data_IF_141449231850
#
_entry.id   IF_141449231850
#
_cell.length_a   1.000
_cell.length_b   1.000
_cell.length_c   1.000
_cell.angle_alpha   90.00
_cell.angle_beta   90.00
_cell.angle_gamma   90.00
#
_symmetry.space_group_name_H-M   'P 1'
#
loop_
_entity.id
_entity.type
_entity.pdbx_description
1 polymer ?
#
# COMPACT_ATOMS: atom_id res chain seq x y z
N UNK A 1 21.81 14.66 19.61
CA UNK A 1 21.65 13.51 19.13
C UNK A 1 21.02 13.81 17.84
N UNK A 2 21.23 13.53 16.56
CA UNK A 2 20.43 13.86 15.08
C UNK A 2 19.17 12.80 15.39
N UNK A 3 18.29 12.64 15.68
CA UNK A 3 17.24 11.80 15.59
C UNK A 3 17.20 11.34 14.21
N UNK A 4 17.36 9.88 14.16
CA UNK A 4 17.53 9.52 12.73
C UNK A 4 16.24 8.66 12.93
N UNK A 5 15.47 9.24 11.38
CA UNK A 5 14.14 8.69 11.63
C UNK A 5 14.60 7.83 9.71
N UNK A 6 13.49 6.73 9.97
CA UNK A 6 13.60 6.44 8.28
C UNK A 6 12.12 6.59 7.66
N UNK A 7 12.09 7.26 6.77
CA UNK A 7 11.31 8.29 6.01
C UNK A 7 11.07 6.78 4.64
N UNK A 8 9.37 6.12 5.08
CA UNK A 8 8.48 5.20 4.18
C UNK A 8 7.76 6.36 3.90
N UNK A 9 7.52 6.26 2.30
CA UNK A 9 6.58 6.60 1.42
C UNK A 9 5.76 5.87 0.89
N UNK A 10 4.41 5.67 0.94
CA UNK A 10 3.27 4.89 0.71
C UNK A 10 2.51 5.78 -0.81
N UNK A 11 2.82 5.03 -1.90
CA UNK A 11 1.82 5.44 -2.64
C UNK A 11 0.88 3.73 -2.82
N UNK A 12 -0.65 4.33 -3.55
CA UNK A 12 -1.41 2.87 -3.94
C UNK A 12 -2.38 3.38 -4.79
N UNK A 13 -2.83 2.56 -5.53
CA UNK A 13 -4.54 2.42 -6.33
C UNK A 13 -3.44 3.59 -7.76
N UNK A 14 -2.41 2.95 -8.37
CA UNK A 14 -1.88 3.55 -9.25
C UNK A 14 -2.81 3.20 -10.62
N UNK A 15 -2.92 2.11 -11.12
CA UNK A 15 -4.64 2.07 -11.81
C UNK A 15 -4.23 1.99 -13.32
N UNK A 16 -2.65 2.08 -13.52
CA UNK A 16 -2.25 2.15 -14.95
C UNK A 16 -2.73 1.39 -16.05
N UNK A 17 -2.59 1.34 -16.98
CA UNK A 17 -2.85 0.93 -18.67
C UNK A 17 -1.50 1.09 -19.46
N UNK A 18 -1.47 -0.31 -20.41
CA UNK A 18 -0.60 -0.43 -20.93
C UNK A 18 -0.76 0.99 -21.82
N UNK A 19 -1.85 1.44 -22.67
CA UNK A 19 -2.27 2.70 -22.98
C UNK A 19 -2.09 4.04 -22.26
N UNK A 20 -1.07 4.71 -22.23
CA UNK A 20 -0.43 5.89 -21.55
C UNK A 20 -2.05 7.13 -21.70
N UNK A 21 -2.68 7.05 -22.45
CA UNK A 21 -3.98 7.92 -23.03
C UNK A 21 -5.00 7.61 -22.58
N UNK A 22 -4.80 6.29 -21.95
CA UNK A 22 -6.53 5.64 -21.30
C UNK A 22 -6.73 6.53 -19.90
N UNK A 23 -8.43 6.58 -19.54
CA UNK A 23 -8.60 7.47 -19.06
C UNK A 23 -9.56 6.50 -17.66
N UNK A 24 -9.30 6.79 -16.49
CA UNK A 24 -10.24 5.94 -15.47
C UNK A 24 -10.81 7.13 -14.80
N UNK A 25 -12.52 6.92 -15.06
CA UNK A 25 -13.31 8.22 -14.65
C UNK A 25 -13.02 9.60 -14.94
N UNK A 26 -12.49 9.61 -15.91
CA UNK A 26 -12.18 10.72 -16.41
C UNK A 26 -10.28 11.28 -15.88
N UNK A 27 -9.77 10.89 -15.26
CA UNK A 27 -8.18 10.71 -15.25
C UNK A 27 -7.39 9.71 -16.01
N UNK A 28 -6.06 10.48 -16.03
CA UNK A 28 -5.32 9.83 -16.81
C UNK A 28 -4.72 9.34 -15.84
N UNK A 29 -4.51 7.89 -15.43
CA UNK A 29 -3.34 7.51 -14.01
C UNK A 29 -1.99 7.53 -14.71
N UNK A 30 -1.39 7.27 -16.14
CA UNK A 30 -0.35 7.85 -16.50
C UNK A 30 0.29 9.12 -16.15
N UNK A 31 -0.37 10.39 -16.04
CA UNK A 31 -0.16 11.93 -16.05
C UNK A 31 -0.17 11.67 -14.14
N UNK A 32 -1.15 11.00 -13.61
CA UNK A 32 -1.13 10.83 -11.96
C UNK A 32 0.10 10.55 -11.55
N UNK A 33 0.36 9.36 -11.77
CA UNK A 33 1.64 8.46 -11.19
C UNK A 33 2.94 9.09 -11.60
N UNK A 34 3.18 9.85 -12.76
CA UNK A 34 4.22 10.72 -13.30
C UNK A 34 4.61 11.66 -12.21
N UNK A 35 3.47 12.14 -11.99
CA UNK A 35 3.18 13.30 -11.00
C UNK A 35 3.66 13.04 -9.52
N UNK A 36 3.05 12.46 -8.82
CA UNK A 36 2.97 11.76 -7.75
C UNK A 36 4.73 11.24 -7.55
N UNK A 37 5.17 10.51 -8.89
CA UNK A 37 6.61 10.49 -8.51
C UNK A 37 7.43 11.42 -8.69
N UNK A 38 7.04 12.04 -9.46
CA UNK A 38 8.15 13.21 -9.46
C UNK A 38 7.59 14.41 -8.01
N UNK A 39 7.01 15.06 -7.70
CA UNK A 39 6.63 15.03 -6.42
C UNK A 39 7.07 14.56 -5.37
N UNK A 40 7.24 13.36 -5.09
CA UNK A 40 7.94 12.29 -4.15
C UNK A 40 9.84 13.08 -4.26
N UNK A 41 10.24 13.12 -5.20
CA UNK A 41 11.40 13.14 -5.71
C UNK A 41 11.85 14.75 -5.42
N UNK A 42 11.21 16.00 -5.51
CA UNK A 42 11.22 16.79 -5.25
C UNK A 42 11.03 17.02 -3.68
N UNK A 43 9.98 16.68 -2.51
CA UNK A 43 9.74 16.77 -1.45
C UNK A 43 10.18 15.72 -0.53
N UNK A 44 10.26 14.75 -0.75
CA UNK A 44 11.03 13.50 0.61
C UNK A 44 12.05 12.86 -0.17
N UNK A 45 13.32 13.78 -0.57
CA UNK A 45 14.60 13.82 -0.93
C UNK A 45 15.14 12.22 -0.45
N UNK A 46 14.84 12.25 1.68
CA UNK A 46 15.14 11.16 2.24
C UNK A 46 14.40 10.13 2.18
N UNK A 47 13.93 9.88 0.69
CA UNK A 47 12.67 8.86 1.64
C UNK A 47 13.35 7.39 0.91
N UNK A 48 13.74 6.42 2.52
CA UNK A 48 14.40 5.61 2.40
C UNK A 48 13.88 4.45 1.74
N UNK A 49 12.33 4.24 1.78
CA UNK A 49 11.74 2.63 0.91
C UNK A 49 10.42 3.42 0.33
N UNK A 50 10.15 3.18 -0.55
CA UNK A 50 8.89 3.49 -1.45
C UNK A 50 7.70 2.37 -1.51
N UNK A 51 6.47 2.76 -1.07
CA UNK A 51 5.44 1.25 -0.77
C UNK A 51 4.93 1.18 -1.92
N UNK A 52 4.37 0.17 -3.06
CA UNK A 52 3.31 0.09 -3.25
C UNK A 52 2.50 -0.77 -2.97
N UNK A 53 1.13 -0.11 -2.57
CA UNK A 53 -0.05 -1.02 -1.69
C UNK A 53 -1.12 -1.34 -2.57
N UNK A 54 -0.36 -1.84 -3.65
CA UNK A 54 -1.79 -2.68 -4.72
C UNK A 54 -1.91 -2.05 -5.97
N UNK A 55 -3.26 -2.27 -6.70
CA UNK A 55 -3.66 -1.84 -7.90
C UNK A 55 -2.43 -0.75 -8.90
N UNK A 56 -1.42 -1.64 -9.11
CA UNK A 56 -0.61 -1.04 -9.84
C UNK A 56 -0.91 -1.00 -11.24
N UNK A 57 -1.79 -1.67 -11.24
CA UNK A 57 -2.05 -2.11 -13.14
C UNK A 57 -3.28 -1.92 -12.95
N UNK A 58 -4.72 -1.57 -14.07
CA UNK A 58 -5.76 -1.45 -14.07
C UNK A 58 -6.37 -2.54 -15.24
N UNK A 59 -5.41 -2.64 -15.75
CA UNK A 59 -5.67 -3.86 -17.07
C UNK A 59 -5.09 -5.34 -17.10
N UNK A 60 -4.31 -5.42 -15.70
CA UNK A 60 -3.58 -6.70 -15.35
C UNK A 60 -2.55 -7.13 -16.73
N UNK A 61 -1.75 -6.39 -17.43
CA UNK A 61 -1.76 -6.86 -18.60
C UNK A 61 0.14 -6.69 -18.03
N UNK A 62 1.49 -7.43 -18.32
CA UNK A 62 2.85 -7.69 -18.04
C UNK A 62 3.16 -5.67 -18.92
N UNK A 63 3.02 -5.28 -19.87
CA UNK A 63 3.44 -4.14 -20.36
C UNK A 63 2.95 -3.22 -19.20
N UNK A 64 2.13 -3.23 -18.56
CA UNK A 64 1.90 -2.13 -17.56
C UNK A 64 2.40 -2.30 -16.33
N UNK A 65 3.16 -3.26 -15.81
CA UNK A 65 3.75 -3.34 -15.03
C UNK A 65 5.43 -2.95 -15.72
N UNK A 66 5.70 -3.28 -16.89
CA UNK A 66 7.21 -2.38 -17.17
C UNK A 66 7.10 -1.10 -17.06
N UNK A 67 6.01 -0.43 -17.98
CA UNK A 67 5.68 1.20 -17.68
C UNK A 67 6.15 1.66 -15.97
N UNK A 68 5.32 0.89 -14.74
CA UNK A 68 5.44 1.22 -13.45
C UNK A 68 6.70 1.22 -13.11
N UNK A 69 7.60 0.39 -13.95
CA UNK A 69 9.05 -0.11 -13.05
C UNK A 69 10.15 0.71 -13.94
N UNK A 70 9.52 1.13 -15.17
CA UNK A 70 10.45 2.08 -15.57
C UNK A 70 10.14 3.33 -15.20
N UNK A 71 9.02 4.16 -14.83
CA UNK A 71 8.66 5.14 -13.85
C UNK A 71 9.09 5.48 -12.77
N UNK A 72 9.41 3.97 -11.72
CA UNK A 72 9.76 4.46 -10.53
C UNK A 72 11.41 4.41 -10.90
N UNK A 73 12.04 3.48 -11.83
CA UNK A 73 13.20 4.05 -12.60
C UNK A 73 14.66 3.70 -11.05
N UNK A 74 15.34 4.53 -10.83
CA UNK A 74 16.58 4.00 -10.04
C UNK A 74 15.68 3.97 -8.35
N UNK A 75 14.71 4.21 -8.19
CA UNK A 75 14.21 3.53 -6.80
C UNK A 75 13.13 2.24 -6.79
N UNK A 76 13.51 1.67 -7.83
CA UNK A 76 13.50 0.19 -7.59
C UNK A 76 14.18 -0.35 -6.50
N UNK A 77 15.27 -0.44 -5.99
CA UNK A 77 15.95 -1.36 -5.31
C UNK A 77 15.35 -0.68 -4.11
N UNK A 78 15.13 0.13 -3.59
CA UNK A 78 14.13 1.10 -2.41
C UNK A 78 12.91 0.67 -2.59
N UNK A 79 12.33 -0.04 -3.54
CA UNK A 79 10.52 0.03 -3.98
C UNK A 79 10.46 -1.01 -2.99
N UNK A 80 9.48 -1.68 -2.73
CA UNK A 80 8.05 -2.79 -1.94
C UNK A 80 6.92 -2.71 -2.80
N UNK A 81 6.49 -4.17 -3.00
CA UNK A 81 4.98 -3.90 -3.60
C UNK A 81 4.20 -5.15 -2.98
N UNK A 82 2.87 -4.86 -2.98
CA UNK A 82 1.84 -5.75 -2.67
C UNK A 82 1.20 -5.80 -3.89
N UNK A 83 0.43 -6.60 -4.34
CA UNK A 83 -0.77 -6.77 -5.30
C UNK A 83 -1.98 -6.06 -4.81
N UNK A 84 -3.13 -5.72 -5.48
CA UNK A 84 -4.36 -5.37 -5.39
C UNK A 84 -4.98 -6.36 -6.38
N UNK A 85 -6.83 -5.53 -5.76
CA UNK A 85 -7.49 -6.83 -6.74
C UNK A 85 -7.40 -6.83 -8.47
N UNK A 86 -6.93 -5.35 -8.80
CA UNK A 86 -6.41 -5.32 -10.54
C UNK A 86 -4.96 -5.87 -10.62
N UNK A 87 -4.64 -6.42 -9.91
CA UNK A 87 -3.28 -6.99 -10.13
C UNK A 87 -2.84 -8.88 -10.57
N UNK A 88 -1.85 -8.68 -11.52
CA UNK A 88 -1.72 -9.80 -11.79
C UNK A 88 -0.18 -10.45 -11.13
N UNK A 89 -0.16 -11.61 -10.19
CA UNK A 89 0.98 -11.98 -9.83
C UNK A 89 1.95 -12.02 -10.28
N UNK A 90 2.39 -12.69 -11.54
CA UNK A 90 2.92 -13.65 -12.66
C UNK A 90 3.98 -12.39 -12.89
N UNK A 91 3.26 -11.30 -13.35
CA UNK A 91 3.61 -10.83 -14.53
C UNK A 91 4.60 -9.15 -13.24
N UNK A 92 4.05 -9.84 -11.75
CA UNK A 92 4.55 -8.84 -11.05
C UNK A 92 6.35 -9.61 -10.41
N UNK A 93 5.85 -10.82 -10.50
CA UNK A 93 7.39 -11.61 -10.38
C UNK A 93 8.09 -11.62 -11.14
N UNK A 94 7.76 -11.57 -12.70
CA UNK A 94 8.01 -11.47 -13.50
C UNK A 94 9.31 -10.17 -13.82
N UNK A 95 8.52 -8.83 -13.80
CA UNK A 95 8.75 -7.46 -13.95
C UNK A 95 9.74 -7.12 -12.98
N UNK A 96 9.35 -7.34 -11.65
CA UNK A 96 10.11 -6.80 -10.27
C UNK A 96 10.65 -8.24 -9.64
N UNK A 97 11.44 -9.14 -10.31
CA UNK A 97 11.99 -10.10 -9.85
C UNK A 97 13.33 -9.86 -8.88
N UNK A 98 14.02 -8.11 -9.19
CA UNK A 98 15.00 -7.84 -8.08
C UNK A 98 14.23 -7.59 -6.75
N UNK A 99 12.71 -7.65 -6.42
CA UNK A 99 12.42 -7.47 -5.40
C UNK A 99 11.27 -7.93 -4.45
N UNK A 100 10.43 -8.66 -5.60
CA UNK A 100 9.86 -9.58 -5.44
C UNK A 100 10.56 -11.24 -4.59
N UNK A 101 10.37 -11.64 -3.79
CA UNK A 101 10.80 -13.32 -3.58
C UNK A 101 10.60 -14.49 -4.83
N UNK A 102 11.36 -15.04 -5.88
CA UNK A 102 10.53 -15.76 -6.49
C UNK A 102 9.98 -17.37 -5.64
N UNK A 103 10.69 -17.49 -4.61
CA UNK A 103 10.14 -19.38 -3.91
C UNK A 103 8.83 -18.67 -3.55
N UNK A 104 8.32 -17.45 -3.05
CA UNK A 104 6.98 -17.14 -2.91
C UNK A 104 5.78 -17.28 -4.10
N UNK A 105 4.79 -17.61 -3.38
CA UNK A 105 3.41 -17.78 -4.60
C UNK A 105 2.71 -16.07 -4.58
N UNK A 106 3.09 -15.87 -3.10
CA UNK A 106 2.11 -14.35 -2.77
C UNK A 106 3.34 -13.48 -3.41
N UNK A 107 2.97 -12.34 -3.32
CA UNK A 107 4.10 -10.72 -3.41
C UNK A 107 3.93 -10.73 -2.08
N UNK A 108 4.75 -10.72 -1.06
CA UNK A 108 4.89 -10.10 -0.17
C UNK A 108 6.59 -9.87 0.44
N UNK A 109 6.34 -9.12 1.38
CA UNK A 109 7.79 -8.66 1.87
C UNK A 109 7.95 -8.68 3.06
N UNK A 110 9.62 -8.53 3.76
CA UNK A 110 9.31 -8.00 4.88
C UNK A 110 10.78 -7.23 4.69
N UNK A 111 10.85 -6.32 5.71
CA UNK A 111 11.77 -5.78 5.49
C UNK A 111 12.44 -5.13 7.27
N UNK A 112 13.71 -5.28 7.46
CA UNK A 112 13.82 -4.33 8.59
C UNK A 112 14.85 -2.99 8.31
N UNK A 113 14.36 -2.25 9.42
CA UNK A 113 15.00 -0.92 9.35
C UNK A 113 15.36 -0.50 10.85
N UNK A 114 15.85 0.77 10.85
CA UNK A 114 16.35 0.73 12.40
C UNK A 114 15.20 1.53 13.08
N UNK A 115 15.18 0.47 14.16
CA UNK A 115 13.89 0.66 15.22
C UNK A 115 12.62 -0.02 14.90
N UNK A 116 12.81 -0.30 13.13
CA UNK A 116 11.31 -0.52 13.14
C UNK A 116 11.35 -2.01 12.01
N UNK A 117 10.61 -2.24 11.52
CA UNK A 117 10.09 -3.58 10.81
C UNK A 117 9.07 -3.02 9.97
N UNK A 118 9.43 -3.35 8.75
CA UNK A 118 7.58 -3.30 7.98
C UNK A 118 7.15 -4.54 6.90
N UNK A 119 6.37 -4.95 7.19
CA UNK A 119 5.49 -6.47 6.71
C UNK A 119 4.81 -5.67 5.67
N UNK A 120 4.68 -6.35 4.30
CA UNK A 120 3.96 -6.46 3.20
C UNK A 120 3.37 -7.23 2.96
N UNK A 121 1.51 -7.67 3.31
CA UNK A 121 0.85 -8.39 2.61
C UNK A 121 0.07 -8.42 1.66
N UNK A 122 0.15 -9.82 1.24
CA UNK A 122 -0.52 -9.91 -0.38
C UNK A 122 -2.04 -10.65 0.32
N UNK A 123 -3.04 -9.71 -0.52
CA UNK A 123 -4.39 -10.11 -0.29
C UNK A 123 -5.41 -10.01 -1.19
N UNK A 124 -4.56 -10.28 -2.64
CA UNK A 124 -5.08 -10.45 -3.91
C UNK A 124 -5.96 -11.92 -3.55
N UNK A 125 -7.06 -11.52 -3.87
CA UNK A 125 -7.85 -13.49 -5.28
C UNK A 125 -7.59 -12.95 -6.83
N UNK A 126 -7.68 -14.09 -7.09
CA UNK A 126 -7.28 -13.78 -8.43
C UNK A 126 -9.06 -13.51 -9.31
N UNK A 127 -9.58 -12.47 -10.15
CA UNK A 127 -10.89 -11.97 -10.62
C UNK A 127 -11.63 -11.67 -9.78
N UNK A 128 -11.71 -11.23 -8.45
CA UNK A 128 -12.20 -10.82 -7.24
C UNK A 128 -11.88 -9.50 -6.69
N UNK A 129 -12.99 -8.85 -6.35
CA UNK A 129 -12.56 -7.45 -6.01
C UNK A 129 -12.69 -7.38 -4.34
N UNK A 130 -13.08 -8.26 -3.62
CA UNK A 130 -12.64 -8.43 -2.18
C UNK A 130 -11.50 -8.73 -2.22
N UNK A 131 -10.51 -8.70 -0.85
CA UNK A 131 -9.53 -9.68 -0.26
C UNK A 131 -9.53 -10.69 0.14
N UNK A 132 -8.43 -11.78 0.40
CA UNK A 132 -8.32 -12.61 1.61
C UNK A 132 -7.45 -12.81 1.86
N UNK A 133 -6.32 -13.33 2.69
CA UNK A 133 -5.21 -13.61 3.61
C UNK A 133 -5.26 -14.86 3.23
N UNK A 134 -4.35 -15.96 2.85
CA UNK A 134 -4.48 -17.16 3.02
C UNK A 134 -3.64 -17.74 4.43
N UNK A 135 -3.60 -19.16 4.23
CA UNK A 135 -3.13 -19.81 5.62
C UNK A 135 -1.40 -20.06 5.37
N UNK A 136 -0.89 -20.23 4.31
CA UNK A 136 0.32 -19.93 4.63
C UNK A 136 1.04 -18.63 4.61
N UNK A 137 0.43 -17.44 4.27
CA UNK A 137 0.81 -16.37 4.19
C UNK A 137 0.21 -15.61 6.05
N UNK A 138 -0.57 -16.31 6.42
CA UNK A 138 -1.40 -15.92 8.07
C UNK A 138 0.24 -17.03 8.46
N UNK A 139 0.52 -17.49 8.34
CA UNK A 139 1.85 -18.20 9.19
C UNK A 139 3.06 -17.66 9.03
N UNK A 140 3.04 -17.54 7.50
CA UNK A 140 4.26 -16.75 7.04
C UNK A 140 4.02 -15.23 8.39
N UNK A 141 2.98 -14.45 8.33
CA UNK A 141 2.99 -13.17 8.98
C UNK A 141 3.63 -13.51 10.73
N UNK A 142 2.57 -14.66 11.06
CA UNK A 142 2.89 -15.11 11.99
C UNK A 142 4.50 -15.39 12.63
N UNK A 143 5.13 -16.09 12.38
CA UNK A 143 6.64 -16.51 12.16
C UNK A 143 7.44 -15.06 12.06
N UNK A 144 7.35 -14.30 11.29
CA UNK A 144 7.84 -12.92 11.39
C UNK A 144 7.67 -12.10 12.61
N UNK A 145 6.64 -11.89 12.77
CA UNK A 145 6.00 -11.07 14.18
C UNK A 145 6.74 -12.10 15.62
N UNK A 146 6.42 -13.66 15.66
CA UNK A 146 7.28 -14.26 16.67
C UNK A 146 8.58 -14.06 16.65
N UNK A 147 9.21 -13.74 15.31
CA UNK A 147 10.46 -13.87 15.60
C UNK A 147 11.33 -12.88 16.23
N UNK A 148 10.91 -11.46 16.36
CA UNK A 148 11.40 -9.94 16.88
C UNK A 148 9.81 -9.62 17.63
N UNK A 149 9.43 -9.99 18.81
CA UNK A 149 8.36 -9.69 19.48
C UNK A 149 8.35 -8.28 20.14
N UNK A 150 9.77 -7.66 19.97
CA UNK A 150 9.55 -5.92 20.81
C UNK A 150 10.38 -5.41 19.85
N UNK A 151 10.15 -5.96 18.43
CA UNK A 151 10.51 -4.57 17.57
C UNK A 151 8.83 -4.34 16.59
N UNK A 152 8.73 -2.93 16.76
CA UNK A 152 7.52 -2.35 16.34
C UNK A 152 7.41 -2.76 15.38
N UNK A 153 6.07 -2.64 14.61
CA UNK A 153 6.47 -3.34 13.29
C UNK A 153 5.18 -2.56 12.49
N UNK A 154 5.45 -2.07 10.92
CA UNK A 154 4.09 -1.16 10.22
C UNK A 154 3.48 -2.62 9.28
N UNK A 155 2.16 -2.66 9.08
CA UNK A 155 2.32 -4.06 7.62
C UNK A 155 1.49 -3.23 7.09
N UNK A 156 1.71 -3.32 5.86
CA UNK A 156 1.34 -3.13 4.67
C UNK A 156 0.26 -3.89 3.94
N UNK A 157 -1.48 -3.35 3.04
CA UNK A 157 -2.01 -4.25 2.86
C UNK A 157 -2.72 -3.65 2.08
N UNK A 158 -3.22 -4.15 0.96
CA UNK A 158 -4.16 -3.56 0.09
C UNK A 158 -5.42 -3.86 1.02
N UNK A 159 -6.24 -4.24 0.78
CA UNK A 159 -7.77 -4.35 1.68
C UNK A 159 -8.08 -4.36 2.72
N UNK A 160 -8.25 -3.30 2.98
CA UNK A 160 -8.61 -2.85 4.56
C UNK A 160 -9.57 -4.21 5.56
N UNK A 161 -8.89 -4.86 6.85
CA UNK A 161 -9.09 -5.22 7.70
C UNK A 161 -10.25 -4.77 8.55
N UNK A 162 -10.57 -3.56 8.24
CA UNK A 162 -11.11 -2.93 9.34
C UNK A 162 -12.55 -2.13 8.24
N UNK A 163 -13.66 -1.37 8.85
CA UNK A 163 -14.54 -0.34 8.68
C UNK A 163 -13.99 0.85 8.15
N UNK A 164 -14.31 1.29 7.22
CA UNK A 164 -13.99 2.61 6.43
C UNK A 164 -14.82 3.58 6.76
N UNK A 165 -15.98 3.81 7.44
CA UNK A 165 -16.93 3.84 7.31
C UNK A 165 -17.58 4.30 5.94
N UNK A 166 -17.51 3.97 5.18
CA UNK A 166 -18.00 3.80 3.28
C UNK A 166 -18.92 2.23 3.59
N UNK A 167 -20.26 2.72 3.11
CA UNK A 167 -20.98 0.95 3.24
C UNK A 167 -20.59 0.60 1.80
N UNK A 168 -19.89 0.69 0.80
CA UNK A 168 -19.88 0.07 -0.37
C UNK A 168 -18.93 -0.32 0.04
N UNK A 169 -17.66 0.34 0.24
CA UNK A 169 -16.07 -0.05 0.16
C UNK A 169 -16.04 -1.42 1.30
N UNK A 170 -17.05 -0.82 2.59
CA UNK A 170 -16.63 -2.33 3.45
C UNK A 170 -16.90 -3.57 2.89
N UNK A 171 -18.22 -3.66 2.06
CA UNK A 171 -18.43 -4.64 1.43
C UNK A 171 -17.07 -5.26 0.57
N UNK A 172 -16.30 -5.22 0.22
CA UNK A 172 -15.41 -5.23 -0.62
C UNK A 172 -14.32 -5.28 -0.21
N UNK A 173 -13.95 -4.62 1.34
CA UNK A 173 -12.25 -5.23 2.14
C UNK A 173 -11.94 -6.53 2.34
N UNK A 174 -11.37 -6.99 3.14
CA UNK A 174 -10.93 -8.12 3.69
C UNK A 174 -11.95 -8.94 3.81
N UNK A 175 -12.18 -9.76 3.36
CA UNK A 175 -13.46 -11.16 3.40
C UNK A 175 -13.28 -11.86 4.93
N UNK A 176 -11.98 -12.14 5.19
CA UNK A 176 -11.47 -12.97 6.49
C UNK A 176 -10.46 -11.67 7.33
N UNK A 177 -11.23 -10.94 7.69
CA UNK A 177 -10.60 -9.94 8.34
C UNK A 177 -10.64 -10.15 10.08
N UNK A 178 -11.77 -10.59 10.68
CA UNK A 178 -12.03 -11.58 11.45
C UNK A 178 -10.31 -12.18 11.97
N UNK A 179 -10.32 -13.03 11.22
CA UNK A 179 -8.99 -14.03 11.21
C UNK A 179 -7.49 -12.69 11.25
N UNK A 180 -7.30 -12.40 10.66
CA UNK A 180 -6.43 -11.45 10.59
C UNK A 180 -6.19 -10.93 11.56
N UNK A 181 -8.02 -10.27 12.49
CA UNK A 181 -7.65 -9.23 13.46
C UNK A 181 -6.84 -9.84 14.71
N UNK A 182 -7.61 -11.37 14.81
CA UNK A 182 -7.02 -12.58 15.82
C UNK A 182 -5.65 -12.52 15.71
N UNK A 183 -5.36 -13.00 14.59
CA UNK A 183 -4.11 -13.61 14.31
C UNK A 183 -3.16 -12.19 15.19
N UNK A 184 -3.39 -10.61 15.20
CA UNK A 184 -2.65 -9.64 15.80
C UNK A 184 -2.71 -9.30 16.52
N UNK A 185 -3.89 -10.23 17.72
CA UNK A 185 -4.16 -9.79 18.87
C UNK A 185 -2.76 -9.97 19.74
N UNK A 186 -1.98 -11.05 19.73
CA UNK A 186 -0.70 -11.54 20.30
C UNK A 186 0.43 -10.80 20.24
N UNK A 187 0.28 -9.92 19.12
CA UNK A 187 1.63 -9.36 18.80
C UNK A 187 1.31 -7.47 18.96
N UNK A 188 1.36 -6.73 19.91
CA UNK A 188 1.03 -5.73 20.54
C UNK A 188 1.97 -4.34 19.60
N UNK A 189 3.73 -5.25 19.23
CA UNK A 189 4.35 -4.54 18.13
C UNK A 189 4.02 -3.53 17.56
N UNK A 190 2.63 -4.92 16.67
CA UNK A 190 2.20 -4.26 15.25
C UNK A 190 1.10 -3.14 16.18
N UNK A 191 1.70 -1.86 15.13
CA UNK A 191 1.46 -0.41 15.84
C UNK A 191 0.74 0.13 14.66
N UNK A 192 0.93 0.06 13.39
CA UNK A 192 0.26 0.51 12.43
C UNK A 192 -0.74 -0.58 11.74
N UNK A 193 -1.38 -0.73 11.10
CA UNK A 193 -1.75 -1.28 9.62
C UNK A 193 -2.16 -0.04 8.82
N UNK A 194 -1.62 -0.47 7.35
CA UNK A 194 -1.84 0.55 6.66
C UNK A 194 -2.63 -0.26 4.81
N UNK A 195 -3.37 0.50 4.09
CA UNK A 195 -3.96 0.09 3.16
C UNK A 195 -4.35 0.91 2.35
N UNK A 196 -4.17 0.13 0.81
CA UNK A 196 -4.86 1.04 -0.37
C UNK A 196 -6.68 0.82 -0.25
N UNK A 197 -7.07 0.60 -1.85
CA UNK A 197 -8.23 -0.16 -1.84
C UNK A 197 -9.26 1.29 -1.94
N UNK A 198 -9.40 1.87 -1.13
CA UNK A 198 -10.38 2.54 -1.03
C UNK A 198 -10.53 4.01 -1.18
N UNK A 199 -9.41 4.23 -1.84
CA UNK A 199 -8.53 5.51 -2.78
C UNK A 199 -9.28 6.77 -1.93
N UNK A 200 -9.26 7.09 -0.57
CA UNK A 200 -9.65 8.16 0.13
C UNK A 200 -8.87 7.69 1.83
N UNK A 201 -8.19 8.70 2.12
CA UNK A 201 -7.64 9.31 3.57
C UNK A 201 -8.89 8.45 4.64
N UNK A 202 -8.48 7.90 5.49
CA UNK A 202 -8.73 6.99 6.92
C UNK A 202 -8.31 6.79 7.38
N UNK A 203 -8.58 7.36 9.01
CA UNK A 203 -8.01 6.73 10.51
C UNK A 203 -8.39 6.94 11.38
N UNK A 204 -8.36 5.55 12.34
CA UNK A 204 -8.85 5.02 13.37
C UNK A 204 -7.73 4.72 14.18
N UNK A 205 -7.92 5.24 15.51
CA UNK A 205 -7.12 4.94 16.81
C UNK A 205 -7.70 3.65 17.29
N UNK A 206 -7.41 2.32 17.19
CA UNK A 206 -7.27 1.26 18.64
C UNK A 206 -6.64 1.13 19.74
N UNK A 207 -7.04 0.15 19.92
CA UNK A 207 -6.80 0.23 21.75
C UNK A 207 -5.04 0.23 21.54
N UNK A 208 -4.33 -0.48 20.57
CA UNK A 208 -3.01 -0.91 20.40
C UNK A 208 -2.09 -0.48 19.59
N UNK A 209 -2.93 -0.78 18.46
CA UNK A 209 -2.43 0.19 17.08
C UNK A 209 -3.21 0.76 16.24
N UNK A 210 -3.09 1.89 14.89
CA UNK A 210 -3.71 2.74 14.27
C UNK A 210 -3.89 2.23 13.31
N UNK A 211 -5.17 2.24 12.47
CA UNK A 211 -5.55 1.52 11.20
C UNK A 211 -5.67 2.98 10.47
N UNK A 212 -5.16 2.41 9.25
CA UNK A 212 -4.97 3.89 7.90
C UNK A 212 -5.36 3.22 6.94
N UNK A 213 -6.07 4.14 6.43
CA UNK A 213 -5.89 3.97 4.58
C UNK A 213 -4.87 5.03 4.10
N UNK A 214 -4.43 5.02 2.52
CA UNK A 214 -3.61 6.21 1.71
C UNK A 214 -4.63 6.04 0.47
N UNK A 215 -4.41 7.66 0.12
CA UNK A 215 -5.58 8.11 -1.14
C UNK A 215 -4.85 7.62 -2.37
N UNK A 216 -5.62 6.97 -3.02
CA UNK A 216 -5.02 6.39 -4.93
C UNK A 216 -3.89 7.84 -5.31
N UNK A 217 -3.18 7.67 -5.75
CA UNK A 217 -2.24 8.53 -6.60
C UNK A 217 -3.14 8.59 -7.89
N UNK A 218 -4.23 8.10 -8.55
CA UNK A 218 -4.81 8.82 -9.36
C UNK A 218 -6.26 9.23 -9.03
N UNK A 219 -7.15 7.96 -8.91
CA UNK A 219 -8.93 8.57 -8.89
C UNK A 219 -8.99 8.40 -7.10
N UNK A 220 -10.17 9.72 -6.62
CA UNK A 220 -10.33 9.57 -5.46
C UNK A 220 -11.54 9.16 -5.79
N UNK A 221 -12.19 8.65 -4.08
CA UNK A 221 -13.77 7.96 -3.66
C UNK A 221 -14.41 8.46 -2.39
N UNK A 222 -15.44 9.48 -2.68
CA UNK A 222 -16.00 10.09 -1.70
C UNK A 222 -15.71 8.63 -0.61
N UNK A 223 -15.70 9.65 0.72
CA UNK A 223 -15.80 8.23 2.13
C UNK A 223 -17.34 8.72 2.29
N UNK A 224 -17.94 7.60 3.12
CA UNK A 224 -19.56 7.52 3.76
C UNK A 224 -20.52 7.77 2.67
N UNK A 225 -19.99 7.40 1.41
CA UNK A 225 -21.75 7.12 0.39
C UNK A 225 -22.04 5.47 0.34
N UNK A 226 -23.06 5.75 -0.02
CA UNK A 226 -23.93 4.20 -0.12
C UNK A 226 -23.23 3.60 -1.63
N UNK A 227 -22.91 4.70 -2.63
CA UNK A 227 -22.54 3.87 -3.69
C UNK A 227 -21.19 4.75 -4.11
N UNK A 228 -20.63 4.44 -5.39
CA UNK A 228 -19.13 4.63 -5.14
C UNK A 228 -19.46 5.99 -6.17
N UNK A 229 -19.04 7.30 -5.71
CA UNK A 229 -18.74 8.96 -6.16
C UNK A 229 -17.58 8.97 -6.32
N UNK A 230 -17.44 9.73 -7.15
CA UNK A 230 -15.55 10.61 -7.40
C UNK A 230 -15.58 11.34 -6.82
N UNK A 231 -14.77 11.67 -5.83
CA UNK A 231 -14.54 13.14 -5.30
C UNK A 231 -13.29 13.57 -6.44
N UNK A 232 -13.54 15.12 -5.61
CA UNK A 232 -12.78 16.16 -6.48
C UNK A 232 -11.36 16.52 -5.58
N UNK A 233 -11.18 15.78 -4.61
CA UNK A 233 -9.98 16.08 -3.69
C UNK A 233 -8.23 15.47 -4.45
N UNK A 234 -7.75 16.47 -4.53
CA UNK A 234 -6.63 15.98 -5.06
C UNK A 234 -5.64 14.91 -4.99
N UNK A 235 -5.13 13.75 -5.54
CA UNK A 235 -4.63 12.45 -5.17
C UNK A 235 -3.39 13.25 -4.68
N UNK A 236 -2.90 12.07 -3.80
CA UNK A 236 -1.80 11.83 -3.02
C UNK A 236 -1.55 11.07 -2.53
N UNK A 237 -0.08 10.59 -1.51
CA UNK A 237 0.18 9.80 -0.80
C UNK A 237 0.24 9.87 0.35
N UNK A 238 1.13 8.42 1.17
CA UNK A 238 1.26 8.78 2.87
C UNK A 238 2.72 8.59 3.03
N UNK A 239 3.17 9.74 4.08
CA UNK A 239 4.51 9.47 4.79
C UNK A 239 4.66 9.15 5.98
N UNK A 240 5.45 7.75 6.23
CA UNK A 240 5.96 7.87 7.80
C UNK A 240 7.66 7.99 7.74
N UNK A 241 7.41 8.59 9.40
CA UNK A 241 8.64 9.17 9.98
C UNK A 241 8.64 8.02 11.12
N UNK A 242 9.65 6.92 10.98
CA UNK A 242 9.52 5.84 12.03
C UNK A 242 11.24 6.14 12.44
N UNK A 243 10.55 6.63 13.97
CA UNK A 243 11.78 6.94 14.76
C UNK A 243 12.25 5.91 15.56
N UNK A 244 13.88 5.34 15.69
CA UNK A 244 14.89 4.18 16.14
C UNK A 244 13.86 3.81 17.60
N UNK A 245 13.31 4.81 18.63
CA UNK A 245 12.65 4.50 19.82
C UNK A 245 11.21 4.26 19.64
N UNK A 246 10.75 3.83 18.39
CA UNK A 246 10.00 3.08 18.05
C UNK A 246 8.51 4.16 18.20
N UNK A 247 8.67 5.52 18.57
CA UNK A 247 7.53 6.60 17.76
C UNK A 247 7.67 6.54 16.40
N UNK A 248 6.51 7.64 16.08
CA UNK A 248 6.59 7.35 14.55
C UNK A 248 5.49 8.48 14.63
N UNK A 249 5.81 9.52 13.07
CA UNK A 249 4.73 10.60 12.10
C UNK A 249 4.49 10.23 11.49
N UNK A 250 2.86 10.29 10.81
CA UNK A 250 2.52 10.18 9.33
C UNK A 250 1.70 11.25 8.67
N UNK A 251 1.70 11.57 7.64
CA UNK A 251 1.01 12.07 7.15
C UNK A 251 0.03 11.93 5.36
N UNK A 252 -0.78 12.65 5.64
CA UNK A 252 -1.14 12.49 3.53
C UNK A 252 -0.86 14.07 3.17
N UNK A 253 0.15 13.31 2.35
CA UNK A 253 0.63 14.52 1.16
C UNK A 253 -0.10 14.61 0.20
N UNK A 254 -0.84 15.15 -0.26
CA UNK A 254 -1.83 16.10 -1.58
C UNK A 254 -1.18 16.57 -2.57
N UNK A 255 -1.09 15.80 -3.79
CA UNK A 255 -0.71 16.94 -4.93
C UNK A 255 -1.40 17.91 -5.57
N UNK A 256 -0.84 19.77 -5.78
CA UNK A 256 -1.06 20.17 -6.05
C UNK A 256 -2.44 19.93 -7.51
N UNK A 257 -3.71 20.61 -7.75
CA UNK A 257 -4.26 20.19 -8.57
C UNK A 257 -3.07 20.53 -9.93
N UNK A 258 -3.79 19.67 -11.00
CA UNK A 258 -3.34 19.58 -12.44
C UNK A 258 -3.44 21.67 -12.87
N UNK A 259 -3.19 22.63 -13.44
CA UNK A 259 -3.04 24.11 -13.83
C UNK A 259 -3.83 23.21 -14.72
#
# INVERSE_FOLDING_TARGET
MVDMSTRVVQISDCHLFTDPDAELRGVRPHDQVRRALQHIREHEPACDVLVISGDLAHDELRPTYVVLREMIGDWVPRCRIIPGNHDHRESMHDVFAEIVTPEQQEVCFEQQLPGWRILGLDTHIPGEVPGEIGDAQCQWAHDQLSAEPDCPTLVFMHHPPFSVETPWLDKIGLRNADRFLELLKPFPQVRIVCCGHVHHEFQRDGNERQYLTTPSVAVQFRPRTKNAEIDTVPAGYRVFDLHEDGSYETEVVRLAPAG
#
